data_IF_740984045736
#
_entry.id   IF_740984045736
#
_cell.length_a   1.000
_cell.length_b   1.000
_cell.length_c   1.000
_cell.angle_alpha   90.00
_cell.angle_beta   90.00
_cell.angle_gamma   90.00
#
_symmetry.space_group_name_H-M   'P 1'
#
loop_
_entity.id
_entity.type
_entity.pdbx_description
1 polymer ?
#
# COMPACT_ATOMS: atom_id res chain seq x y z
N UNK A 1 6.86 -12.04 23.12
CA UNK A 1 7.22 -11.88 21.80
C UNK A 1 8.08 -10.39 21.87
N UNK A 2 9.37 -10.11 21.64
CA UNK A 2 9.64 -9.44 21.41
C UNK A 2 9.05 -8.88 20.13
N UNK A 3 8.62 -7.60 19.13
CA UNK A 3 8.20 -7.48 17.54
C UNK A 3 9.13 -7.86 16.67
N UNK A 4 10.80 -7.88 17.15
CA UNK A 4 11.47 -8.31 15.95
C UNK A 4 11.63 -10.24 16.48
N UNK A 5 11.55 -10.64 17.38
CA UNK A 5 11.76 -12.26 17.64
C UNK A 5 9.84 -12.60 16.59
N UNK A 6 9.22 -11.82 16.03
CA UNK A 6 7.73 -12.25 15.32
C UNK A 6 8.44 -12.27 14.04
N UNK A 7 9.53 -11.57 13.52
CA UNK A 7 9.95 -11.29 12.01
C UNK A 7 11.17 -11.95 12.01
N UNK A 8 11.89 -11.98 13.30
CA UNK A 8 13.03 -12.71 12.71
C UNK A 8 13.38 -13.91 13.05
N UNK A 9 12.21 -15.17 13.82
CA UNK A 9 12.33 -16.14 14.46
C UNK A 9 12.36 -16.83 13.50
N UNK A 10 13.24 -17.85 14.04
CA UNK A 10 13.94 -19.42 13.38
C UNK A 10 12.78 -20.37 13.82
N UNK A 11 11.33 -20.35 13.68
CA UNK A 11 10.74 -21.35 13.63
C UNK A 11 9.56 -21.13 13.26
N UNK A 12 9.31 -21.76 11.58
CA UNK A 12 7.86 -21.59 10.83
C UNK A 12 7.04 -22.67 11.60
N UNK A 13 6.53 -22.82 12.75
CA UNK A 13 5.27 -23.38 13.14
C UNK A 13 4.92 -22.70 14.29
N UNK A 14 3.29 -22.39 14.22
CA UNK A 14 2.25 -22.13 14.62
C UNK A 14 2.37 -20.60 14.40
N UNK A 15 2.12 -19.71 13.79
CA UNK A 15 0.44 -19.59 13.37
C UNK A 15 0.42 -19.46 11.60
N UNK A 16 0.79 -20.12 11.30
CA UNK A 16 0.61 -20.20 9.48
C UNK A 16 -1.06 -20.32 9.13
N UNK A 17 -1.63 -19.25 8.97
CA UNK A 17 -2.58 -19.54 8.20
C UNK A 17 -2.69 -18.58 6.69
N UNK A 18 -1.49 -19.20 6.43
CA UNK A 18 -1.64 -18.79 4.45
C UNK A 18 -0.55 -17.86 3.97
N UNK A 19 -0.07 -17.79 5.06
CA UNK A 19 0.89 -16.87 5.05
C UNK A 19 1.52 -15.64 6.07
N UNK A 20 0.79 -15.13 6.63
CA UNK A 20 -0.31 -14.11 7.23
C UNK A 20 0.67 -14.13 8.46
N UNK A 21 1.37 -13.31 9.53
CA UNK A 21 1.53 -13.15 10.81
C UNK A 21 0.92 -12.42 11.43
N UNK A 22 -0.12 -12.72 12.62
CA UNK A 22 -0.89 -11.45 13.25
C UNK A 22 0.11 -11.06 14.95
N UNK A 23 -0.02 -9.84 14.86
CA UNK A 23 0.80 -9.06 15.65
C UNK A 23 0.04 -7.48 16.08
N UNK A 24 -0.10 -7.54 17.43
CA UNK A 24 -0.60 -6.12 18.10
C UNK A 24 -2.29 -6.26 17.47
N UNK A 25 -2.89 -6.87 16.89
CA UNK A 25 -4.54 -6.98 16.79
C UNK A 25 -4.28 -6.24 14.59
N UNK A 26 -3.19 -6.70 13.97
CA UNK A 26 -3.11 -6.62 12.96
C UNK A 26 -2.56 -7.62 12.34
N UNK A 27 -2.41 -7.83 10.89
CA UNK A 27 -1.83 -8.93 10.55
C UNK A 27 -1.15 -8.19 8.97
N UNK A 28 -0.08 -9.18 9.06
CA UNK A 28 1.55 -8.64 8.87
C UNK A 28 2.11 -9.87 7.33
N UNK A 29 2.14 -9.44 6.23
CA UNK A 29 2.52 -10.09 5.26
C UNK A 29 3.86 -9.79 4.70
N UNK A 30 5.02 -10.74 4.21
CA UNK A 30 5.98 -10.45 3.75
C UNK A 30 5.68 -9.98 2.23
N UNK A 31 6.85 -9.12 2.10
CA UNK A 31 6.79 -8.49 0.64
C UNK A 31 7.31 -9.47 -0.29
N UNK A 32 6.79 -10.48 -1.26
CA UNK A 32 7.60 -11.52 -1.74
C UNK A 32 8.75 -11.06 -2.78
N UNK A 33 8.98 -9.92 -3.39
CA UNK A 33 9.67 -9.32 -3.76
C UNK A 33 11.03 -8.85 -3.49
N UNK A 34 11.19 -8.73 -1.89
CA UNK A 34 11.67 -8.07 -0.80
C UNK A 34 11.95 -8.72 0.48
N UNK A 35 13.36 -9.47 0.46
CA UNK A 35 13.25 -9.79 1.94
C UNK A 35 13.51 -8.90 2.94
N UNK A 36 13.20 -9.07 3.82
CA UNK A 36 13.05 -8.46 5.76
C UNK A 36 11.72 -7.62 5.32
N UNK A 37 11.47 -7.35 4.60
CA UNK A 37 9.98 -5.98 4.27
C UNK A 37 8.43 -6.85 4.50
N UNK A 38 7.85 -6.52 5.20
CA UNK A 38 6.56 -6.89 6.12
C UNK A 38 5.36 -5.52 5.27
N UNK A 39 4.15 -5.95 5.21
CA UNK A 39 3.51 -4.88 5.03
C UNK A 39 2.06 -5.19 5.79
N UNK A 40 1.38 -4.19 6.49
CA UNK A 40 -0.19 -4.52 7.35
C UNK A 40 -1.33 -4.18 7.10
N UNK A 41 -2.25 -4.93 7.29
CA UNK A 41 -3.67 -4.99 6.83
C UNK A 41 -4.17 -3.66 6.87
N UNK A 42 -3.18 -2.09 8.01
CA UNK A 42 -3.29 -1.15 8.00
C UNK A 42 -2.51 -0.34 7.48
N UNK A 43 -1.67 -0.77 5.98
CA UNK A 43 -0.96 0.00 5.36
C UNK A 43 0.71 0.28 5.93
N UNK A 44 1.00 -0.45 6.88
CA UNK A 44 2.21 -0.33 7.61
C UNK A 44 3.00 -1.20 7.01
N UNK A 45 4.44 -0.51 6.84
CA UNK A 45 5.81 -1.08 6.19
C UNK A 45 6.86 -0.81 7.10
N UNK A 46 6.92 -2.85 7.70
CA UNK A 46 8.14 -2.66 8.60
C UNK A 46 9.39 -3.75 8.28
N UNK A 47 10.70 -2.94 8.25
CA UNK A 47 11.93 -3.58 7.78
C UNK A 47 12.24 -4.21 8.80
N UNK A 48 12.82 -5.59 8.80
CA UNK A 48 13.44 -6.34 10.00
C UNK A 48 15.19 -6.36 10.14
N UNK A 49 15.16 -5.54 8.91
CA UNK A 49 17.24 -5.58 8.95
C UNK A 49 17.28 -4.10 9.80
N UNK A 50 16.12 -2.91 9.89
CA UNK A 50 16.32 -1.83 10.55
C UNK A 50 15.91 -1.37 11.61
N UNK A 51 14.71 -2.66 12.12
CA UNK A 51 13.44 -2.54 12.80
C UNK A 51 12.86 -1.35 13.20
N UNK A 52 12.36 -0.97 11.84
CA UNK A 52 12.06 0.61 11.83
C UNK A 52 10.52 0.25 10.98
N UNK A 53 9.72 1.28 11.17
CA UNK A 53 8.29 1.29 10.72
C UNK A 53 8.23 2.69 9.95
N UNK A 54 7.24 2.48 8.89
CA UNK A 54 6.74 3.92 8.26
C UNK A 54 5.23 3.42 7.95
N UNK A 55 4.76 4.56 7.09
CA UNK A 55 3.35 4.34 6.56
C UNK A 55 3.87 4.56 5.18
N UNK A 56 4.77 4.84 4.59
CA UNK A 56 5.83 5.76 3.42
C UNK A 56 5.63 7.12 3.52
N UNK A 57 6.21 7.72 2.64
CA UNK A 57 5.90 9.55 2.50
C UNK A 57 5.25 9.65 1.29
N UNK A 58 4.51 10.54 1.33
CA UNK A 58 4.07 11.92 -0.23
C UNK A 58 4.86 12.13 -1.16
N UNK A 59 4.89 12.26 -2.18
CA UNK A 59 5.37 13.13 -2.83
C UNK A 59 5.87 14.35 -2.38
N UNK A 60 7.06 14.64 -2.55
CA UNK A 60 7.11 16.20 -1.94
C UNK A 60 6.84 17.36 -2.98
N UNK A 61 6.03 17.13 -3.78
CA UNK A 61 5.99 17.92 -5.13
C UNK A 61 4.39 18.13 -4.80
N UNK A 62 3.61 17.15 -4.70
CA UNK A 62 2.14 16.83 -4.38
C UNK A 62 1.68 17.16 -2.93
N UNK A 63 2.31 16.72 -2.24
CA UNK A 63 2.69 16.92 -0.78
C UNK A 63 1.00 15.78 -0.16
N UNK A 64 0.54 15.93 0.57
CA UNK A 64 -0.67 15.13 0.60
C UNK A 64 -1.58 14.47 0.02
N UNK A 65 -1.69 15.52 -1.19
CA UNK A 65 -2.23 14.70 -2.70
C UNK A 65 -2.22 13.57 -3.23
N UNK A 66 -1.09 13.08 -2.49
CA UNK A 66 -0.16 12.16 -3.39
C UNK A 66 -0.58 10.80 -2.81
N UNK A 67 -0.04 10.04 -3.17
CA UNK A 67 0.36 8.19 -2.90
C UNK A 67 1.66 8.09 -1.71
N UNK A 68 1.19 7.68 -1.37
CA UNK A 68 2.15 7.50 -0.29
C UNK A 68 3.39 6.09 -0.97
N UNK A 69 4.41 6.39 -0.65
CA UNK A 69 5.85 5.66 -1.53
C UNK A 69 6.49 4.73 -0.19
N UNK A 70 7.22 3.91 -0.62
CA UNK A 70 8.38 4.06 0.27
C UNK A 70 9.29 2.90 -0.67
N UNK A 71 10.82 3.47 -0.31
CA UNK A 71 11.87 3.37 -1.20
C UNK A 71 12.69 2.15 -0.57
N UNK A 72 12.29 0.58 -1.30
CA UNK A 72 12.37 -0.87 -1.24
C UNK A 72 13.86 -1.18 -1.55
N UNK A 73 14.79 -1.50 -1.20
CA UNK A 73 15.76 -2.43 -1.29
C UNK A 73 15.49 -3.95 -2.09
N UNK A 74 16.11 -4.19 -2.97
CA UNK A 74 15.81 -5.42 -3.96
C UNK A 74 16.76 -5.96 -2.70
N UNK A 75 16.83 -7.80 -2.83
CA UNK A 75 17.66 -8.78 -2.11
C UNK A 75 18.64 -8.59 -2.41
N UNK A 76 19.49 -8.32 -3.98
CA UNK A 76 20.62 -8.47 -4.17
C UNK A 76 21.64 -6.86 -3.47
N UNK A 77 20.92 -6.42 -2.92
CA UNK A 77 21.16 -4.88 -1.91
C UNK A 77 21.84 -4.32 -2.84
N UNK A 78 22.05 -4.07 -3.85
CA UNK A 78 22.63 -3.24 -4.85
C UNK A 78 21.56 -1.91 -6.16
N UNK A 79 20.04 -2.32 -5.73
CA UNK A 79 18.97 -2.12 -6.80
C UNK A 79 17.81 -1.25 -5.38
N UNK A 80 17.63 0.16 -5.37
CA UNK A 80 16.77 0.36 -4.84
C UNK A 80 15.44 0.92 -5.82
N UNK A 81 14.36 0.61 -5.71
CA UNK A 81 12.94 0.49 -6.32
C UNK A 81 12.31 1.99 -5.20
N UNK A 82 11.49 2.73 -6.09
CA UNK A 82 10.28 3.28 -5.44
C UNK A 82 9.05 2.45 -5.38
N UNK A 83 8.24 1.92 -4.69
CA UNK A 83 7.03 1.22 -4.60
C UNK A 83 5.68 1.91 -3.67
N UNK A 84 4.51 1.92 -4.62
CA UNK A 84 3.20 2.71 -3.89
C UNK A 84 2.73 1.47 -2.34
N UNK A 85 2.43 2.01 -1.84
CA UNK A 85 2.09 1.57 -0.10
C UNK A 85 0.86 0.74 -0.63
N UNK A 86 -0.24 1.38 -1.38
CA UNK A 86 -1.50 0.93 -1.19
C UNK A 86 -1.09 -0.24 -2.08
N UNK A 87 -0.15 -0.24 -3.35
CA UNK A 87 -0.31 -1.54 -4.10
C UNK A 87 0.13 -2.17 -3.41
N UNK A 88 1.52 -2.43 -2.51
CA UNK A 88 1.90 -3.59 -1.91
C UNK A 88 0.86 -4.05 -0.94
N UNK A 89 0.19 -3.12 -0.36
CA UNK A 89 -1.01 -3.82 1.10
C UNK A 89 -2.03 -4.49 0.32
N UNK A 90 -2.55 -3.75 -0.92
CA UNK A 90 -3.54 -4.37 -2.05
C UNK A 90 -3.03 -5.81 -2.85
N UNK A 91 -2.04 -5.98 -2.69
CA UNK A 91 -1.13 -7.12 -3.53
C UNK A 91 -1.28 -8.29 -2.42
N UNK A 92 -1.14 -7.80 -0.77
CA UNK A 92 -0.92 -8.57 -0.24
C UNK A 92 -1.96 -8.93 0.82
N UNK A 93 -3.15 -8.42 0.31
CA UNK A 93 -4.91 -9.00 0.78
C UNK A 93 -5.54 -9.03 0.51
N UNK A 94 -5.62 -8.59 -0.48
CA UNK A 94 -6.77 -7.99 -1.53
C UNK A 94 -6.16 -9.69 -3.08
N UNK A 95 -7.34 -10.35 -3.06
CA UNK A 95 -7.36 -11.11 -4.24
C UNK A 95 -7.88 -9.94 -5.85
N UNK A 96 -7.08 -10.35 -6.59
CA UNK A 96 -7.50 -10.05 -7.74
C UNK A 96 -7.90 -10.90 -8.84
N UNK A 97 -8.98 -11.82 -8.54
CA UNK A 97 -9.19 -12.66 -9.38
C UNK A 97 -9.78 -12.47 -10.90
N UNK A 98 -10.19 -10.74 -11.23
CA UNK A 98 -10.58 -10.36 -12.68
C UNK A 98 -9.05 -9.82 -13.19
N UNK A 99 -8.18 -9.93 -12.59
CA UNK A 99 -6.96 -9.16 -13.03
C UNK A 99 -6.75 -7.97 -13.36
N UNK A 100 -7.30 -7.13 -12.64
CA UNK A 100 -7.83 -5.72 -12.33
C UNK A 100 -6.41 -4.72 -12.62
N UNK A 101 -6.17 -3.66 -13.45
CA UNK A 101 -4.98 -3.24 -13.48
C UNK A 101 -4.63 -2.13 -12.18
N UNK A 102 -6.09 -1.83 -11.68
CA UNK A 102 -5.67 -0.79 -10.95
C UNK A 102 -6.16 -0.77 -9.13
N UNK A 103 -5.41 -0.14 -8.40
CA UNK A 103 -6.38 0.20 -6.84
C UNK A 103 -6.98 1.32 -6.60
N UNK A 104 -8.61 1.04 -6.40
CA UNK A 104 -8.93 2.20 -5.72
C UNK A 104 -8.97 2.46 -4.41
N UNK A 105 -8.94 3.87 -4.30
CA UNK A 105 -9.41 4.16 -2.45
C UNK A 105 -10.79 4.31 -2.52
N UNK A 106 -11.44 3.95 -1.73
CA UNK A 106 -12.67 4.07 -1.43
C UNK A 106 -13.32 5.46 -1.18
N UNK A 107 -12.24 6.18 0.06
CA UNK A 107 -12.45 7.02 0.38
C UNK A 107 -12.22 8.12 0.00
N UNK A 108 -11.49 8.17 -1.41
CA UNK A 108 -10.60 9.14 -2.33
C UNK A 108 -9.73 9.42 -1.40
N UNK A 109 -9.10 9.36 0.07
CA UNK A 109 -8.04 10.18 0.68
C UNK A 109 -6.79 8.69 0.22
N UNK A 110 -5.52 9.47 -0.71
CA UNK A 110 -4.95 8.45 -1.20
C UNK A 110 -3.55 7.92 -0.15
N UNK A 111 -3.55 8.78 1.16
CA UNK A 111 -3.03 8.28 2.34
C UNK A 111 -3.63 7.50 2.91
N UNK A 112 -4.70 6.92 3.04
CA UNK A 112 -5.30 6.46 3.92
C UNK A 112 -5.28 4.55 2.87
N UNK A 113 -4.20 4.47 3.06
CA UNK A 113 -3.86 2.90 2.59
C UNK A 113 -4.23 1.64 3.13
N UNK A 114 -5.00 1.65 4.45
CA UNK A 114 -5.55 0.57 5.08
C UNK A 114 -6.74 -0.90 3.28
N UNK A 115 -6.27 -1.67 4.43
CA UNK A 115 -7.20 -3.16 3.34
C UNK A 115 -8.80 -2.40 3.69
N UNK A 116 -9.37 -2.29 4.28
CA UNK A 116 -10.89 -2.03 4.41
C UNK A 116 -10.94 -0.56 3.00
N UNK A 117 -9.94 0.44 3.24
CA UNK A 117 -9.93 1.47 2.35
C UNK A 117 -9.69 1.25 0.78
N UNK A 118 -9.19 -0.15 0.20
CA UNK A 118 -8.93 0.00 -1.19
C UNK A 118 -9.51 -1.34 -1.43
N UNK A 119 -9.40 -1.25 -2.82
CA UNK A 119 -10.43 -2.52 -3.86
C UNK A 119 -9.67 -2.22 -5.16
N UNK A 120 -9.55 -3.50 -6.06
CA UNK A 120 -9.56 -3.35 -7.36
C UNK A 120 -10.33 -2.99 -7.79
N UNK A 121 -10.43 -2.02 -8.85
CA UNK A 121 -11.16 -1.78 -10.17
C UNK A 121 -10.51 -1.80 -11.39
N UNK A 122 -11.27 -2.03 -12.28
CA UNK A 122 -11.39 -1.57 -13.68
C UNK A 122 -11.42 0.06 -14.46
N UNK A 123 -10.43 0.14 -15.05
CA UNK A 123 -9.98 1.69 -15.74
C UNK A 123 -10.73 2.55 -16.21
N UNK A 124 -12.13 1.52 -16.76
CA UNK A 124 -13.24 2.23 -16.96
C UNK A 124 -13.93 3.14 -16.21
N UNK A 125 -13.86 1.71 -14.91
CA UNK A 125 -15.44 2.28 -13.36
C UNK A 125 -14.36 3.45 -12.98
N UNK A 126 -13.26 3.31 -12.68
CA UNK A 126 -12.02 4.45 -12.29
C UNK A 126 -12.35 5.99 -12.51
N UNK A 127 -12.28 5.67 -13.60
CA UNK A 127 -12.17 7.07 -14.60
C UNK A 127 -13.81 8.37 -13.90
N UNK A 128 -15.17 7.32 -13.79
CA UNK A 128 -16.17 7.79 -13.68
C UNK A 128 -16.39 7.51 -11.99
N UNK A 129 -15.30 6.99 -10.73
CA UNK A 129 -15.82 6.76 -9.44
C UNK A 129 -15.96 8.05 -8.72
N UNK A 130 -16.60 8.10 -7.62
CA UNK A 130 -16.60 8.83 -7.34
C UNK A 130 -16.95 10.59 -7.10
N UNK A 131 -15.83 11.53 -6.83
CA UNK A 131 -16.18 13.01 -7.10
C UNK A 131 -15.32 13.56 -8.38
N UNK A 132 -14.60 11.95 -8.65
CA UNK A 132 -13.45 12.93 -9.73
C UNK A 132 -14.01 13.17 -11.16
N UNK A 133 -14.98 13.28 -11.65
CA UNK A 133 -15.45 14.46 -12.69
C UNK A 133 -15.93 15.64 -11.98
N UNK A 134 -16.23 15.85 -10.91
CA UNK A 134 -16.66 16.90 -10.71
C UNK A 134 -15.31 17.59 -10.49
N UNK A 135 -14.42 17.32 -9.51
CA UNK A 135 -13.47 17.99 -9.25
C UNK A 135 -12.51 18.59 -10.93
N UNK A 136 -12.51 17.67 -11.99
CA UNK A 136 -12.02 17.73 -13.30
C UNK A 136 -12.79 19.04 -13.65
N UNK A 137 -14.18 18.73 -13.49
CA UNK A 137 -15.19 19.79 -14.04
C UNK A 137 -14.72 21.48 -12.95
N UNK A 138 -14.32 21.03 -11.75
CA UNK A 138 -14.25 22.04 -11.33
C UNK A 138 -12.39 23.13 -11.21
N UNK A 139 -11.80 22.36 -11.37
CA UNK A 139 -10.28 22.56 -12.43
C UNK A 139 -10.10 22.95 -13.36
N UNK A 140 -11.11 22.61 -14.54
CA UNK A 140 -11.09 23.42 -15.81
C UNK A 140 -11.86 24.74 -15.21
N UNK A 141 -12.92 25.16 -14.79
CA UNK A 141 -13.54 25.67 -14.78
C UNK A 141 -12.72 26.96 -14.11
N UNK A 142 -11.84 26.84 -12.92
CA UNK A 142 -10.60 27.87 -11.89
C UNK A 142 -9.38 28.03 -13.41
N UNK A 143 -9.87 26.85 -14.06
CA UNK A 143 -8.58 27.51 -15.24
C UNK A 143 -9.45 28.20 -16.26
N UNK A 144 -10.42 28.65 -16.58
CA UNK A 144 -11.19 28.89 -17.56
C UNK A 144 -11.92 28.37 -18.86
N UNK A 145 -11.14 27.07 -18.38
CA UNK A 145 -11.21 26.31 -19.87
C UNK A 145 -12.85 26.00 -19.91
N UNK A 146 -13.82 26.28 -19.14
CA UNK A 146 -15.16 25.78 -19.83
C UNK A 146 -15.30 26.91 -18.36
N UNK A 147 -17.38 27.08 -19.17
CA UNK A 147 -18.04 27.97 -18.65
C UNK A 147 -18.74 27.57 -17.21
#
# INVERSE_FOLDING_TARGET
MIFDDVFDGKEQNEFVTDGAIEHNGHFWRAIPCCNGLFVSDEGQIYNSYTHGYTYGYPNHEYGDDSYLRVSILYPDRQHFTTEYVHRLVAAAFLANPDLLDEINHKSENKQDNRVSNLEWINTASNRTYGTRVQRILESKREKGLIK
#
